data_IF_572824282529
#
_entry.id   IF_572824282529
#
_cell.length_a   1.000
_cell.length_b   1.000
_cell.length_c   1.000
_cell.angle_alpha   90.00
_cell.angle_beta   90.00
_cell.angle_gamma   90.00
#
_symmetry.space_group_name_H-M   'P 1'
#
loop_
_entity.id
_entity.type
_entity.pdbx_description
1 polymer ?
#
# COMPACT_ATOMS: atom_id res chain seq x y z
N UNK A 1 76.47 23.11 4.03
CA UNK A 1 75.35 22.11 3.03
C UNK A 1 74.08 21.78 3.47
N UNK A 2 72.72 21.76 2.95
CA UNK A 2 71.74 21.66 3.16
C UNK A 2 71.63 20.20 2.26
N UNK A 3 70.80 19.15 3.34
CA UNK A 3 69.54 17.97 2.81
C UNK A 3 68.52 18.27 3.57
N UNK A 4 67.53 18.69 3.09
CA UNK A 4 66.34 18.89 3.42
C UNK A 4 65.49 17.49 3.70
N UNK A 5 64.53 17.34 4.61
CA UNK A 5 63.78 16.08 4.58
C UNK A 5 62.39 16.58 4.72
N UNK A 6 61.91 16.84 3.53
CA UNK A 6 60.57 16.82 2.90
C UNK A 6 59.45 16.18 4.13
N UNK A 7 58.66 17.20 4.63
CA UNK A 7 57.48 16.83 5.34
C UNK A 7 56.49 16.01 4.19
N UNK A 8 55.74 15.56 4.16
CA UNK A 8 54.54 15.10 3.62
C UNK A 8 53.60 14.67 4.49
N UNK A 9 52.64 15.82 4.76
CA UNK A 9 51.38 15.49 5.93
C UNK A 9 50.43 15.33 4.64
N UNK A 10 50.10 14.18 4.92
CA UNK A 10 49.00 13.46 4.59
C UNK A 10 48.13 12.76 6.07
N UNK A 11 47.36 14.55 6.11
CA UNK A 11 46.35 14.63 7.15
C UNK A 11 45.07 14.41 6.99
N UNK A 12 45.13 12.57 7.01
CA UNK A 12 43.58 12.07 7.09
C UNK A 12 42.97 12.57 8.70
N UNK A 13 42.14 13.90 8.82
CA UNK A 13 41.56 13.92 9.93
C UNK A 13 40.70 12.54 9.36
N UNK A 14 40.92 11.56 10.63
CA UNK A 14 39.56 10.38 10.80
C UNK A 14 38.69 11.47 11.78
N UNK A 15 37.93 12.34 11.36
CA UNK A 15 36.68 12.67 12.40
C UNK A 15 36.07 11.14 12.54
N UNK A 16 36.72 10.43 13.48
CA UNK A 16 36.06 9.78 14.50
C UNK A 16 34.66 10.67 15.45
N UNK A 17 33.40 10.70 14.54
CA UNK A 17 32.38 11.53 15.43
C UNK A 17 32.58 10.31 16.23
N UNK A 18 33.37 10.33 17.43
CA UNK A 18 32.57 9.43 18.57
C UNK A 18 31.15 10.31 18.70
N UNK A 19 30.06 9.78 18.19
CA UNK A 19 29.00 10.72 18.72
C UNK A 19 29.04 9.95 20.89
N UNK A 20 29.28 11.32 20.85
CA UNK A 20 28.70 10.82 22.39
C UNK A 20 27.09 10.48 22.25
N UNK A 21 27.19 9.36 22.54
CA UNK A 21 25.79 9.34 22.92
C UNK A 21 25.16 9.92 23.84
N UNK A 22 24.15 10.86 23.86
CA UNK A 22 23.35 11.68 25.17
C UNK A 22 22.62 10.10 24.82
N UNK A 23 22.85 9.66 25.94
CA UNK A 23 21.28 8.74 26.16
C UNK A 23 20.07 9.88 26.39
N UNK A 24 19.27 9.46 25.48
CA UNK A 24 18.36 10.01 25.53
C UNK A 24 17.49 8.80 26.30
N UNK A 25 16.59 9.88 27.29
CA UNK A 25 16.10 9.21 28.23
C UNK A 25 15.16 8.14 27.87
N UNK A 26 15.33 6.92 27.52
CA UNK A 26 14.09 6.25 26.95
C UNK A 26 13.04 6.44 27.54
N UNK A 27 11.71 6.99 27.24
CA UNK A 27 10.37 7.52 28.05
C UNK A 27 10.01 6.54 28.53
N UNK A 28 10.25 6.32 29.77
CA UNK A 28 9.64 5.82 31.09
C UNK A 28 8.23 5.21 30.52
N UNK A 29 8.14 3.60 29.88
CA UNK A 29 6.98 3.47 29.80
C UNK A 29 6.71 3.36 28.07
N UNK A 30 7.85 3.24 27.18
CA UNK A 30 7.62 3.22 26.01
C UNK A 30 8.44 1.39 25.87
N UNK A 31 7.71 0.67 25.32
CA UNK A 31 8.24 -0.46 25.05
C UNK A 31 8.70 -0.82 23.17
N UNK A 32 9.69 -1.13 22.84
CA UNK A 32 9.89 -1.15 21.48
C UNK A 32 9.87 -2.45 21.40
N UNK A 33 8.91 -2.65 19.98
CA UNK A 33 8.90 -4.11 19.69
C UNK A 33 9.21 -4.07 18.11
N UNK A 34 10.26 -5.17 17.94
CA UNK A 34 10.36 -5.02 16.75
C UNK A 34 9.65 -5.97 15.82
N UNK A 35 9.50 -5.42 14.86
CA UNK A 35 7.59 -5.79 13.93
C UNK A 35 8.44 -6.24 12.21
N UNK A 36 9.39 -5.79 11.26
CA UNK A 36 10.44 -6.20 10.61
C UNK A 36 11.72 -5.74 10.44
N UNK A 37 12.75 -6.69 9.77
CA UNK A 37 13.68 -6.49 9.66
C UNK A 37 13.65 -5.93 7.98
N UNK A 38 14.32 -4.73 7.87
CA UNK A 38 14.36 -3.71 6.20
C UNK A 38 15.47 -3.68 5.85
N UNK A 39 15.80 -4.40 5.33
CA UNK A 39 16.92 -3.62 4.22
C UNK A 39 17.07 -3.08 3.19
N UNK A 40 17.58 -1.65 3.65
CA UNK A 40 17.41 -0.37 3.10
C UNK A 40 17.46 0.02 1.09
N UNK A 41 18.75 -1.13 0.51
CA UNK A 41 19.21 -0.63 -0.38
C UNK A 41 17.70 -0.57 -1.21
N UNK A 42 16.91 -1.14 -1.26
CA UNK A 42 16.06 -1.62 -2.32
C UNK A 42 14.46 -1.40 -2.12
N UNK A 43 14.25 -0.61 -0.83
CA UNK A 43 12.37 -0.03 -0.56
C UNK A 43 12.25 1.09 -0.81
N UNK A 44 11.13 1.08 -0.87
CA UNK A 44 10.29 2.39 -1.15
C UNK A 44 9.59 3.21 0.07
N UNK A 45 10.54 4.22 0.41
CA UNK A 45 9.85 4.50 1.94
C UNK A 45 8.12 5.15 2.16
N UNK A 46 7.85 5.47 1.61
CA UNK A 46 6.51 5.83 1.32
C UNK A 46 5.70 4.27 0.94
N UNK A 47 5.86 3.25 0.98
CA UNK A 47 5.18 2.47 0.50
C UNK A 47 4.97 1.85 2.47
N UNK A 48 5.76 2.18 3.42
CA UNK A 48 5.79 1.22 4.30
C UNK A 48 4.32 1.49 4.97
N UNK A 49 3.66 0.39 5.57
CA UNK A 49 2.41 0.66 6.20
C UNK A 49 1.98 -0.64 7.51
N UNK A 50 1.60 -0.02 8.29
CA UNK A 50 1.52 -0.62 9.49
C UNK A 50 0.62 -1.45 10.06
N UNK A 51 -0.06 -2.51 10.18
CA UNK A 51 -1.49 -2.70 10.72
C UNK A 51 -2.02 -1.88 11.93
N UNK A 52 -3.28 -2.00 12.10
CA UNK A 52 -4.32 -1.25 12.86
C UNK A 52 -3.90 -1.44 14.12
N UNK A 53 -2.93 -2.61 14.34
CA UNK A 53 -3.08 -3.06 16.01
C UNK A 53 -1.95 -3.35 16.19
N UNK A 54 -0.63 -2.68 15.22
CA UNK A 54 0.76 -2.07 15.68
C UNK A 54 1.57 -3.78 15.15
N UNK A 55 0.98 -5.10 14.62
CA UNK A 55 1.71 -5.97 14.86
C UNK A 55 2.30 -6.52 13.37
N UNK A 56 2.17 -5.61 12.62
CA UNK A 56 1.96 -6.11 11.43
C UNK A 56 2.63 -5.07 10.13
N UNK A 57 3.49 -5.79 9.58
CA UNK A 57 4.13 -4.26 8.10
C UNK A 57 4.09 -4.83 6.97
N UNK A 58 4.10 -3.89 5.84
CA UNK A 58 3.87 -4.37 4.91
C UNK A 58 4.38 -3.18 3.53
N UNK A 59 5.13 -3.47 2.78
CA UNK A 59 6.18 -2.32 2.26
C UNK A 59 6.56 -2.69 0.99
N UNK A 60 6.47 -1.69 0.02
CA UNK A 60 7.01 -2.39 -1.89
C UNK A 60 8.59 -2.39 -1.90
N UNK A 61 8.89 -3.49 -2.43
CA UNK A 61 10.25 -3.52 -2.36
C UNK A 61 10.54 -3.47 -4.61
N UNK A 62 11.25 -2.60 -4.73
CA UNK A 62 11.74 -2.33 -5.89
C UNK A 62 12.97 -3.36 -5.97
N UNK A 63 13.04 -4.33 -7.13
CA UNK A 63 14.22 -5.72 -7.67
C UNK A 63 15.15 -4.96 -8.66
N UNK A 64 16.59 -5.82 -8.84
CA UNK A 64 17.24 -4.78 -10.53
C UNK A 64 16.81 -5.32 -11.33
N UNK A 65 15.98 -6.51 -11.49
CA UNK A 65 15.26 -6.69 -12.81
C UNK A 65 13.99 -5.84 -13.01
N UNK A 66 14.05 -4.64 -12.67
CA UNK A 66 12.69 -3.33 -12.32
C UNK A 66 11.10 -3.93 -12.12
N UNK A 67 11.18 -4.90 -11.28
CA UNK A 67 9.97 -5.35 -10.95
C UNK A 67 9.53 -4.85 -9.16
N UNK A 68 8.22 -5.02 -9.04
CA UNK A 68 8.25 -4.79 -7.79
C UNK A 68 7.20 -5.92 -6.97
N UNK A 69 7.47 -6.24 -5.55
CA UNK A 69 6.30 -6.82 -5.01
C UNK A 69 5.94 -5.95 -3.95
N UNK A 70 4.90 -7.02 -2.96
CA UNK A 70 4.87 -6.26 -1.89
C UNK A 70 5.15 -7.13 -1.04
N UNK A 71 5.90 -7.00 0.21
CA UNK A 71 6.38 -7.73 1.24
C UNK A 71 5.97 -7.47 2.76
N UNK A 72 5.08 -9.05 3.02
CA UNK A 72 4.24 -8.97 4.33
C UNK A 72 4.32 -9.48 5.34
N UNK A 73 4.99 -9.08 6.54
CA UNK A 73 5.51 -9.74 7.33
C UNK A 73 6.93 -10.68 7.08
N UNK A 74 8.04 -10.17 5.83
CA UNK A 74 9.30 -10.62 5.73
C UNK A 74 8.82 -11.73 4.67
N UNK A 75 7.62 -11.81 4.09
CA UNK A 75 7.14 -12.49 3.39
C UNK A 75 7.16 -12.09 1.51
N UNK A 76 8.05 -12.01 0.98
CA UNK A 76 8.06 -11.56 -0.53
C UNK A 76 6.61 -12.47 -1.22
N UNK A 77 5.91 -11.14 -1.20
CA UNK A 77 4.40 -11.66 -2.64
C UNK A 77 5.34 -11.45 -4.12
N UNK A 78 4.03 -12.12 -4.79
CA UNK A 78 4.41 -12.18 -6.01
C UNK A 78 4.94 -11.03 -6.83
N UNK A 79 5.81 -10.70 -7.91
CA UNK A 79 6.70 -9.93 -8.41
C UNK A 79 5.43 -9.26 -9.91
N UNK A 80 5.37 -7.94 -9.90
CA UNK A 80 4.89 -7.07 -11.21
C UNK A 80 6.01 -6.09 -11.52
N UNK A 81 5.11 -5.95 -12.67
CA UNK A 81 5.59 -4.33 -13.38
C UNK A 81 5.79 -2.91 -12.51
N UNK A 82 4.99 -3.34 -11.97
CA UNK A 82 4.58 -1.98 -10.99
C UNK A 82 3.38 -2.46 -9.69
N UNK A 83 3.55 -1.32 -8.52
CA UNK A 83 2.76 -2.02 -7.53
C UNK A 83 1.90 -0.12 -7.22
N UNK A 84 0.46 -0.17 -7.30
CA UNK A 84 -0.22 0.78 -7.36
C UNK A 84 -0.02 1.95 -6.46
N UNK A 85 -0.04 3.10 -6.51
CA UNK A 85 0.58 4.40 -5.46
C UNK A 85 -0.88 4.51 -4.39
N UNK A 86 -0.79 4.71 -3.12
CA UNK A 86 -1.81 3.91 -2.35
C UNK A 86 -2.11 2.67 -1.91
N UNK A 87 -1.31 1.98 -1.98
CA UNK A 87 -1.55 0.25 -1.67
C UNK A 87 -0.08 -0.22 -1.39
N UNK A 88 0.13 -0.91 -0.26
CA UNK A 88 -0.60 -1.74 0.39
C UNK A 88 -1.55 -0.99 1.32
N UNK A 89 -2.34 -2.12 1.97
CA UNK A 89 -3.79 -1.59 2.44
C UNK A 89 -4.21 -2.59 3.73
N UNK A 90 -3.95 -2.49 4.75
CA UNK A 90 -4.73 -3.08 5.98
C UNK A 90 -6.11 -3.43 6.14
N UNK A 91 -6.43 -4.11 6.21
CA UNK A 91 -8.20 -3.98 7.02
C UNK A 91 -8.11 -3.56 8.75
N UNK A 92 -9.39 -3.26 9.11
CA UNK A 92 -9.53 -2.15 10.24
C UNK A 92 -9.02 -3.61 11.25
N UNK A 93 -9.70 -4.89 11.00
CA UNK A 93 -9.10 -5.53 12.10
C UNK A 93 -7.96 -6.82 12.32
N UNK A 94 -6.69 -5.67 10.99
CA UNK A 94 -5.48 -6.37 11.11
C UNK A 94 -5.09 -7.53 10.12
N UNK A 95 -5.90 -8.03 9.84
CA UNK A 95 -6.00 -9.65 9.68
C UNK A 95 -5.70 -9.83 7.76
N UNK A 96 -6.05 -8.69 7.61
CA UNK A 96 -6.60 -8.88 6.31
C UNK A 96 -5.49 -8.17 5.20
N UNK A 97 -5.31 -7.93 3.84
CA UNK A 97 -3.81 -7.11 2.98
C UNK A 97 -4.40 -6.77 1.50
N UNK A 98 -4.49 -6.04 0.86
CA UNK A 98 -5.23 -5.55 -0.34
C UNK A 98 -3.78 -4.86 -0.90
N UNK A 99 -3.52 -4.81 -2.43
CA UNK A 99 -3.00 -4.12 -2.75
C UNK A 99 -3.14 -4.24 -4.44
N UNK A 100 -2.54 -3.29 -5.15
CA UNK A 100 -3.11 -3.24 -6.66
C UNK A 100 -1.16 -3.82 -7.65
N UNK A 101 -1.31 -4.87 -8.34
CA UNK A 101 0.02 -5.14 -8.97
C UNK A 101 -0.24 -5.37 -10.69
N UNK A 102 0.53 -4.32 -11.19
CA UNK A 102 0.55 -4.64 -12.63
C UNK A 102 1.41 -5.60 -13.64
N UNK A 103 0.60 -6.31 -14.01
CA UNK A 103 1.47 -7.43 -15.16
C UNK A 103 0.55 -6.83 -16.60
N UNK A 104 1.60 -7.36 -17.41
CA UNK A 104 1.52 -7.24 -19.32
C UNK A 104 0.22 -6.48 -19.73
N UNK A 105 0.57 -5.01 -18.89
CA UNK A 105 0.13 -3.77 -19.45
C UNK A 105 -1.40 -3.85 -18.31
N UNK A 106 -1.65 -4.88 -17.84
CA UNK A 106 -3.06 -4.65 -16.76
C UNK A 106 -3.02 -4.80 -15.29
N UNK A 107 -3.69 -4.74 -14.60
CA UNK A 107 -3.93 -4.13 -13.38
C UNK A 107 -5.07 -5.26 -12.74
N UNK A 108 -3.94 -5.91 -11.54
CA UNK A 108 -4.50 -7.15 -10.76
C UNK A 108 -5.03 -6.35 -9.14
N UNK A 109 -5.93 -6.54 -8.78
CA UNK A 109 -6.18 -6.26 -7.04
C UNK A 109 -5.74 -7.74 -6.96
N UNK A 110 -5.14 -7.62 -5.52
CA UNK A 110 -4.23 -8.85 -4.86
C UNK A 110 -4.64 -8.29 -3.26
N UNK A 111 -6.11 -9.77 -3.00
CA UNK A 111 -6.92 -9.59 -1.63
C UNK A 111 -6.06 -10.94 -1.26
N UNK A 112 -5.42 -10.83 0.32
CA UNK A 112 -4.82 -12.00 1.07
C UNK A 112 -4.24 -12.94 0.26
N UNK A 113 -3.08 -12.42 -1.10
CA UNK A 113 -2.54 -13.11 -1.52
C UNK A 113 -2.89 -14.01 -2.69
N UNK A 114 -4.21 -13.53 -3.46
CA UNK A 114 -5.11 -14.19 -4.16
C UNK A 114 -5.73 -12.67 -5.21
N UNK A 115 -4.98 -13.07 -6.34
CA UNK A 115 -5.06 -12.30 -7.67
C UNK A 115 -6.56 -12.26 -7.86
N UNK A 116 -7.25 -11.13 -8.38
CA UNK A 116 -8.35 -10.89 -8.75
C UNK A 116 -8.53 -11.19 -10.19
N UNK A 117 -9.52 -10.86 -10.95
CA UNK A 117 -9.58 -10.03 -12.39
C UNK A 117 -8.42 -9.18 -12.90
N UNK A 118 -8.90 -9.32 -13.77
CA UNK A 118 -7.26 -8.33 -14.66
C UNK A 118 -8.63 -7.27 -15.43
N UNK A 119 -7.67 -5.83 -14.63
CA UNK A 119 -8.66 -4.95 -15.71
C UNK A 119 -7.41 -3.83 -16.32
N UNK A 120 -7.75 -3.21 -17.21
CA UNK A 120 -7.05 -1.54 -17.98
C UNK A 120 -6.65 -0.82 -16.95
N UNK A 121 -7.40 -0.59 -15.93
CA UNK A 121 -6.68 0.38 -15.05
C UNK A 121 -7.72 -0.20 -13.50
N UNK A 122 -6.75 -0.17 -12.55
CA UNK A 122 -7.75 0.15 -10.76
C UNK A 122 -7.37 1.73 -10.11
N UNK A 123 -8.55 2.03 -10.11
CA UNK A 123 -8.77 3.53 -9.28
C UNK A 123 -7.44 4.06 -8.45
N UNK A 124 -6.53 4.59 -8.45
CA UNK A 124 -5.53 4.99 -7.35
C UNK A 124 -6.54 5.34 -6.52
N UNK A 125 -5.92 4.80 -4.97
CA UNK A 125 -6.65 5.29 -3.53
C UNK A 125 -7.97 4.90 -3.59
N UNK A 126 -8.27 3.82 -4.15
CA UNK A 126 -9.99 3.38 -4.54
C UNK A 126 -10.37 2.14 -3.57
N UNK A 127 -8.68 1.28 -3.56
CA UNK A 127 -9.01 -0.16 -2.84
C UNK A 127 -8.99 -0.06 -0.95
N UNK A 128 -10.45 -0.34 -0.82
CA UNK A 128 -10.65 -0.67 0.81
C UNK A 128 -10.97 -1.82 1.63
N UNK A 129 -11.63 -1.99 2.47
CA UNK A 129 -12.07 -2.40 3.10
C UNK A 129 -13.50 -2.56 4.01
N UNK A 130 -13.91 -2.58 4.19
CA UNK A 130 -15.60 -2.63 5.07
C UNK A 130 -15.03 -2.43 6.34
N UNK A 131 -15.87 -1.45 7.40
CA UNK A 131 -15.27 -1.45 8.64
C UNK A 131 -15.47 -2.78 9.80
N UNK A 132 -16.18 -3.49 9.28
CA UNK A 132 -15.90 -5.22 9.90
C UNK A 132 -15.17 -5.99 9.40
N UNK A 133 -14.29 -5.40 8.57
CA UNK A 133 -13.14 -6.37 7.34
C UNK A 133 -13.53 -7.11 6.63
N UNK A 134 -15.06 -7.80 6.69
CA UNK A 134 -15.33 -8.94 5.96
C UNK A 134 -15.42 -8.23 4.59
N UNK A 135 -15.65 -7.47 3.81
CA UNK A 135 -16.05 -6.98 2.59
C UNK A 135 -14.89 -6.00 2.03
N UNK A 136 -14.62 -6.30 0.66
CA UNK A 136 -13.43 -5.27 -0.40
C UNK A 136 -14.18 -4.63 -0.87
N UNK A 137 -13.75 -3.90 -1.32
CA UNK A 137 -14.51 -2.80 -2.77
C UNK A 137 -13.16 -1.79 -3.49
N UNK A 138 -12.82 -1.92 -4.74
CA UNK A 138 -12.40 -0.63 -5.52
C UNK A 138 -12.72 -0.43 -7.13
N UNK A 139 -12.28 0.75 -7.79
CA UNK A 139 -12.70 1.36 -8.87
C UNK A 139 -12.22 0.53 -9.84
N UNK A 140 -12.31 0.11 -10.36
CA UNK A 140 -11.72 -0.72 -11.85
C UNK A 140 -12.55 -0.41 -13.08
N UNK A 141 -11.19 -0.03 -14.50
CA UNK A 141 -11.46 0.13 -15.68
C UNK A 141 -11.58 -1.23 -16.55
N UNK A 142 -12.50 -1.23 -17.71
CA UNK A 142 -12.82 -2.08 -18.62
C UNK A 142 -13.19 -2.40 -19.72
N UNK A 143 -12.29 -1.70 -20.55
CA UNK A 143 -13.31 -1.69 -22.49
C UNK A 143 -13.54 0.03 -22.40
N UNK A 144 -12.49 1.04 -21.34
CA UNK A 144 -12.68 2.37 -20.84
C UNK A 144 -14.49 2.47 -20.14
N UNK A 145 -14.92 2.02 -19.47
CA UNK A 145 -15.72 1.53 -18.53
C UNK A 145 -15.22 1.41 -17.18
N UNK A 146 -15.74 2.47 -16.18
CA UNK A 146 -15.60 2.42 -14.82
C UNK A 146 -16.62 1.80 -14.12
N UNK A 147 -16.21 0.75 -12.93
CA UNK A 147 -17.30 -0.15 -12.62
C UNK A 147 -16.48 0.00 -10.99
N UNK A 148 -17.71 -0.21 -10.00
CA UNK A 148 -16.92 -0.30 -8.70
C UNK A 148 -17.38 -1.71 -8.42
N UNK A 149 -16.05 -2.91 -8.32
CA UNK A 149 -15.92 -3.67 -8.03
C UNK A 149 -15.54 -4.26 -6.35
N UNK A 150 -17.36 -5.23 -6.18
CA UNK A 150 -16.95 -5.02 -4.55
C UNK A 150 -17.63 -6.48 -3.95
N UNK A 151 -17.02 -7.16 -3.39
CA UNK A 151 -16.68 -8.37 -3.14
C UNK A 151 -16.51 -9.54 -4.36
N UNK A 152 -15.48 -9.21 -5.16
CA UNK A 152 -15.12 -9.67 -6.64
C UNK A 152 -16.38 -9.97 -7.42
N UNK A 153 -17.47 -8.68 -6.94
CA UNK A 153 -18.81 -8.94 -8.57
C UNK A 153 -18.44 -7.28 -9.34
N UNK A 154 -18.55 -7.52 -10.11
CA UNK A 154 -18.65 -6.03 -11.02
C UNK A 154 -20.03 -5.45 -11.01
N UNK A 155 -20.23 -3.59 -10.60
CA UNK A 155 -21.55 -3.38 -10.62
C UNK A 155 -21.83 -2.33 -11.45
N UNK A 156 -22.73 -1.97 -12.03
CA UNK A 156 -23.13 -1.07 -13.15
C UNK A 156 -21.74 -0.29 -13.85
N UNK A 157 -21.39 -0.07 -14.82
CA UNK A 157 -20.77 0.44 -15.66
C UNK A 157 -21.10 2.05 -15.79
N UNK A 158 -20.10 2.70 -15.58
CA UNK A 158 -20.15 4.58 -15.79
C UNK A 158 -19.01 4.85 -16.34
N UNK A 159 -19.04 6.05 -17.03
CA UNK A 159 -17.77 6.93 -17.39
C UNK A 159 -16.65 7.02 -16.72
N UNK A 160 -17.03 7.61 -15.26
CA UNK A 160 -15.98 7.08 -14.09
C UNK A 160 -16.21 7.18 -12.76
N UNK A 161 -15.76 6.53 -11.98
CA UNK A 161 -15.91 6.31 -10.54
C UNK A 161 -15.22 6.77 -9.43
N UNK A 162 -15.45 7.19 -8.88
CA UNK A 162 -14.85 7.79 -7.06
C UNK A 162 -15.20 7.83 -6.02
N UNK A 163 -14.80 8.19 -4.75
CA UNK A 163 -15.15 7.76 -3.95
C UNK A 163 -15.59 7.39 -3.20
N UNK A 164 -15.03 6.04 -3.09
CA UNK A 164 -15.60 4.48 -2.59
C UNK A 164 -16.03 4.42 -1.26
N UNK A 165 -16.75 4.23 0.00
CA UNK A 165 -16.84 4.56 1.16
C UNK A 165 -18.12 3.44 1.23
N UNK A 166 -17.59 2.97 2.70
CA UNK A 166 -18.24 1.95 3.19
C UNK A 166 -19.34 2.56 4.30
N UNK A 167 -20.85 2.13 4.37
CA UNK A 167 -21.37 2.44 5.45
C UNK A 167 -21.04 1.76 6.76
N UNK A 168 -20.83 2.93 8.15
CA UNK A 168 -20.56 2.15 9.34
C UNK A 168 -21.12 0.70 9.46
N UNK A 169 -22.51 0.46 9.11
CA UNK A 169 -23.09 -0.46 9.16
C UNK A 169 -22.40 -1.58 8.57
N UNK A 170 -21.91 -1.66 7.67
CA UNK A 170 -21.17 -2.34 6.85
C UNK A 170 -22.60 -3.11 5.36
N UNK A 171 -23.57 -2.33 5.89
CA UNK A 171 -25.00 -2.69 4.65
C UNK A 171 -24.50 -2.14 3.42
N UNK A 172 -23.76 -1.30 3.54
CA UNK A 172 -23.61 -0.21 1.90
C UNK A 172 -22.63 0.52 1.58
N UNK A 173 -22.52 0.47 0.36
CA UNK A 173 -21.10 1.21 -0.11
C UNK A 173 -21.71 1.94 -0.56
N UNK A 174 -21.14 3.28 -0.75
CA UNK A 174 -21.89 5.03 -1.46
C UNK A 174 -20.23 4.78 -2.10
N UNK A 175 -20.62 5.44 -3.61
CA UNK A 175 -19.59 6.28 -4.06
C UNK A 175 -20.43 6.90 -5.34
N UNK A 176 -19.13 8.07 -5.78
CA UNK A 176 -19.70 8.92 -7.09
C UNK A 176 -19.43 8.73 -8.04
N UNK A 177 -20.70 8.21 -9.07
CA UNK A 177 -20.48 7.98 -10.39
C UNK A 177 -20.82 8.79 -11.46
N UNK A 178 -20.05 9.06 -13.00
CA UNK A 178 -20.23 10.07 -13.92
C UNK A 178 -20.79 9.41 -15.06
N UNK A 179 -22.06 9.93 -15.66
CA UNK A 179 -22.39 9.56 -16.94
C UNK A 179 -23.14 10.76 -17.49
N UNK A 180 -22.74 10.77 -19.30
CA UNK A 180 -22.55 11.66 -19.50
C UNK A 180 -22.29 13.38 -19.14
N UNK A 181 -21.11 13.18 -19.09
CA UNK A 181 -20.82 14.61 -18.22
C UNK A 181 -21.50 15.11 -16.33
N UNK A 182 -21.99 13.84 -16.17
CA UNK A 182 -22.71 13.91 -14.73
C UNK A 182 -22.55 13.44 -13.78
N UNK A 183 -22.00 13.86 -12.07
CA UNK A 183 -21.70 13.30 -11.46
C UNK A 183 -22.92 12.78 -10.65
N UNK A 184 -23.04 12.17 -9.91
CA UNK A 184 -23.78 11.50 -8.79
C UNK A 184 -23.64 10.42 -8.50
N UNK A 185 -24.77 10.18 -7.15
CA UNK A 185 -24.03 9.57 -5.61
C UNK A 185 -24.84 8.10 -6.02
N UNK A 186 -24.04 7.29 -5.87
CA UNK A 186 -24.98 5.97 -6.21
C UNK A 186 -24.61 5.21 -4.67
N UNK A 187 -25.43 4.41 -3.95
CA UNK A 187 -25.44 3.60 -2.99
C UNK A 187 -25.94 2.17 -3.40
N UNK A 188 -24.91 0.75 -2.77
CA UNK A 188 -25.41 0.02 -3.07
C UNK A 188 -25.32 -0.87 -2.08
N UNK A 189 -26.73 -1.46 -1.54
CA UNK A 189 -26.93 -1.91 -0.03
C UNK A 189 -27.07 -3.67 -0.80
N UNK A 190 -27.28 -4.67 0.31
CA UNK A 190 -28.12 -5.62 0.67
C UNK A 190 -29.31 -5.18 1.12
N UNK A 191 -30.37 -5.86 0.38
CA UNK A 191 -31.83 -5.50 0.75
C UNK A 191 -31.71 -6.34 2.10
N UNK A 192 -32.39 -5.55 3.37
CA UNK A 192 -33.00 -6.74 4.29
C UNK A 192 -34.32 -7.31 3.61
N UNK A 193 -34.30 -8.78 3.66
CA UNK A 193 -35.35 -9.35 3.39
C UNK A 193 -36.83 -9.45 4.73
N UNK A 194 -37.52 -8.44 4.52
CA UNK A 194 -38.62 -8.09 5.56
C UNK A 194 -38.71 -9.71 5.83
N UNK A 195 -39.22 -10.84 6.62
CA UNK A 195 -40.06 -11.24 7.06
C UNK A 195 -41.36 -11.21 7.72
#
# INVERSE_FOLDING_TARGET
MRVRILFLAVIFVCFSMTVLAEKEQAVEGASETLIAEINFPSWIKESLKISPDGKRAAYVVFTLDRKQFVDVDDKEGKRYDGILMNTPVFSPDSRRMAYAGQTDKKWIVVIDGKEEKQYDNIGAGSVTFSPDSKRAAYAAELNGKWFAVIDGKEEKQYDGIGFLVFSSDDKRIAYAAKSEDKWFAVIVGKEEKQY
#
